data_IF_873842515725
#
_entry.id   IF_873842515725
#
_cell.length_a   1.000
_cell.length_b   1.000
_cell.length_c   1.000
_cell.angle_alpha   90.00
_cell.angle_beta   90.00
_cell.angle_gamma   90.00
#
_symmetry.space_group_name_H-M   'P 1'
#
loop_
_entity.id
_entity.type
_entity.pdbx_description
1 polymer ?
#
# COMPACT_ATOMS: atom_id res chain seq x y z
N UNK A 1 39.66 15.66 2.28
CA UNK A 1 39.23 14.49 2.55
C UNK A 1 37.98 14.09 1.51
N UNK A 2 38.18 13.58 0.11
CA UNK A 2 37.31 13.27 -0.92
C UNK A 2 36.47 12.22 -0.96
N UNK A 3 35.41 11.93 -0.56
CA UNK A 3 34.59 10.65 -1.17
C UNK A 3 34.46 10.52 -2.15
N UNK A 4 34.89 9.42 -2.77
CA UNK A 4 35.05 9.02 -3.86
C UNK A 4 33.54 8.24 -4.55
N UNK A 5 32.35 8.54 -5.15
CA UNK A 5 31.25 7.87 -4.95
C UNK A 5 31.65 6.94 -6.18
N UNK A 6 31.24 5.45 -6.50
CA UNK A 6 31.44 4.40 -7.47
C UNK A 6 30.65 4.39 -8.56
N UNK A 7 30.93 5.19 -9.51
CA UNK A 7 30.18 4.87 -11.00
C UNK A 7 29.57 3.82 -10.30
N UNK A 8 28.13 3.97 -11.03
CA UNK A 8 27.11 2.82 -11.12
C UNK A 8 27.34 1.98 -12.94
N UNK A 9 27.64 1.33 -13.08
CA UNK A 9 27.46 0.65 -14.30
C UNK A 9 26.51 0.55 -15.07
N UNK A 10 26.16 1.27 -15.93
CA UNK A 10 24.75 1.38 -16.51
C UNK A 10 24.03 -0.23 -17.02
N UNK A 11 23.41 -0.99 -16.62
CA UNK A 11 22.62 -2.08 -17.19
C UNK A 11 22.12 -1.98 -18.43
N UNK A 12 22.86 -3.07 -19.43
CA UNK A 12 22.34 -3.00 -20.26
C UNK A 12 21.41 -4.20 -20.46
N UNK A 13 20.49 -4.00 -21.09
CA UNK A 13 19.38 -4.83 -22.11
C UNK A 13 18.44 -5.97 -20.57
N UNK A 14 17.48 -5.63 -20.40
CA UNK A 14 16.12 -6.67 -20.16
C UNK A 14 16.47 -7.02 -18.97
N UNK A 15 16.31 -6.42 -18.05
CA UNK A 15 15.91 -6.60 -16.56
C UNK A 15 14.80 -5.82 -15.54
N UNK A 16 13.72 -5.48 -15.95
CA UNK A 16 13.12 -4.82 -15.69
C UNK A 16 11.83 -5.49 -15.77
N UNK A 17 11.27 -6.30 -14.75
CA UNK A 17 10.39 -7.17 -14.36
C UNK A 17 10.70 -7.82 -13.24
N UNK A 18 10.09 -7.93 -11.93
CA UNK A 18 9.53 -8.58 -10.94
C UNK A 18 10.63 -8.58 -9.65
N UNK A 19 10.38 -7.33 -8.98
CA UNK A 19 11.11 -7.08 -7.57
C UNK A 19 9.78 -6.67 -6.75
N UNK A 20 8.48 -6.96 -7.64
CA UNK A 20 7.32 -6.19 -7.39
C UNK A 20 6.45 -7.64 -7.20
N UNK A 21 6.83 -8.73 -7.28
CA UNK A 21 5.80 -9.81 -8.08
C UNK A 21 6.07 -11.36 -6.56
N UNK A 22 6.76 -11.04 -5.55
CA UNK A 22 6.75 -12.26 -4.44
C UNK A 22 7.73 -11.66 -3.29
N UNK A 23 6.64 -10.71 -2.61
CA UNK A 23 7.44 -10.96 -1.05
C UNK A 23 7.54 -12.64 -0.65
N UNK A 24 8.75 -13.23 -0.21
CA UNK A 24 9.21 -14.42 0.09
C UNK A 24 8.31 -14.68 1.40
N UNK A 25 7.15 -15.82 1.47
CA UNK A 25 6.29 -15.81 2.52
C UNK A 25 7.50 -16.79 3.74
N UNK A 26 8.05 -16.25 4.71
CA UNK A 26 9.36 -16.84 5.36
C UNK A 26 9.23 -17.99 6.07
N UNK A 27 9.87 -18.54 5.66
CA UNK A 27 9.15 -20.31 6.60
C UNK A 27 9.04 -20.18 7.66
N UNK A 28 7.63 -20.94 8.30
CA UNK A 28 7.34 -20.81 9.65
C UNK A 28 5.60 -19.96 9.51
N UNK A 29 5.06 -19.25 8.39
CA UNK A 29 3.93 -19.16 8.03
C UNK A 29 3.16 -20.37 7.67
N UNK A 30 2.19 -21.11 8.67
CA UNK A 30 1.32 -22.31 8.49
C UNK A 30 0.95 -22.21 6.78
N UNK A 31 0.46 -22.73 5.60
CA UNK A 31 0.29 -23.04 4.82
C UNK A 31 -1.33 -22.83 4.96
N UNK A 32 -2.20 -21.90 3.99
CA UNK A 32 -3.60 -21.93 4.56
C UNK A 32 -4.50 -23.24 4.38
N UNK A 33 -5.26 -23.73 5.16
CA UNK A 33 -6.11 -24.85 5.40
C UNK A 33 -6.93 -25.04 4.10
N UNK A 34 -6.57 -25.70 3.17
CA UNK A 34 -8.14 -26.25 2.10
C UNK A 34 -8.87 -27.21 2.82
N UNK A 35 -9.79 -26.52 3.43
CA UNK A 35 -11.33 -26.86 2.72
C UNK A 35 -11.92 -27.72 3.96
N UNK A 36 -12.12 -28.08 4.68
CA UNK A 36 -13.56 -28.89 4.23
C UNK A 36 -14.71 -28.38 5.78
N UNK A 37 -16.04 -28.50 5.33
CA UNK A 37 -17.35 -28.45 5.87
C UNK A 37 -17.80 -27.58 7.23
N UNK A 38 -19.00 -27.74 7.40
CA UNK A 38 -20.31 -27.64 7.93
C UNK A 38 -20.39 -27.47 9.31
N UNK A 39 -20.59 -25.93 9.84
CA UNK A 39 -20.70 -25.79 11.11
C UNK A 39 -20.95 -24.08 12.39
N UNK A 40 -21.69 -23.58 11.91
CA UNK A 40 -22.06 -22.12 12.25
C UNK A 40 -21.55 -21.20 11.27
N UNK A 41 -23.00 -20.79 11.00
CA UNK A 41 -23.64 -19.67 10.25
C UNK A 41 -23.35 -18.18 11.85
N UNK A 42 -22.08 -18.35 12.16
CA UNK A 42 -21.96 -17.41 12.87
C UNK A 42 -21.73 -15.74 12.01
N UNK A 43 -23.13 -15.66 11.99
CA UNK A 43 -23.61 -14.17 11.26
C UNK A 43 -22.23 -13.34 11.27
N UNK A 44 -21.41 -13.17 9.62
CA UNK A 44 -21.04 -12.07 9.53
C UNK A 44 -21.63 -10.70 9.88
N UNK A 45 -21.82 -10.88 10.80
CA UNK A 45 -21.86 -8.93 11.41
C UNK A 45 -21.03 -8.45 10.15
N UNK A 46 -21.23 -8.54 9.08
CA UNK A 46 -20.78 -7.35 7.93
C UNK A 46 -20.61 -6.04 8.85
N UNK A 47 -19.72 -5.21 9.56
CA UNK A 47 -19.51 -3.73 9.56
C UNK A 47 -20.51 -2.98 8.61
N UNK A 48 -21.43 -2.79 8.42
CA UNK A 48 -22.25 -1.77 7.73
C UNK A 48 -22.24 -0.35 8.72
N UNK A 49 -21.12 -0.33 9.10
CA UNK A 49 -20.73 1.07 9.61
C UNK A 49 -20.74 1.70 8.53
N UNK A 50 -21.87 2.15 8.46
CA UNK A 50 -22.09 3.11 6.79
C UNK A 50 -22.48 4.50 7.32
N UNK A 51 -20.99 5.14 7.34
CA UNK A 51 -20.33 5.99 7.42
C UNK A 51 -19.35 6.27 6.33
N UNK A 52 -19.09 7.97 5.70
CA UNK A 52 -18.12 7.39 5.21
C UNK A 52 -16.80 7.59 5.16
N UNK A 53 -16.36 6.54 4.52
CA UNK A 53 -14.55 6.17 4.85
C UNK A 53 -13.62 7.58 5.09
N UNK A 54 -13.16 7.43 6.25
CA UNK A 54 -11.87 8.95 6.19
C UNK A 54 -10.75 8.06 6.41
N UNK A 55 -10.06 8.39 5.78
CA UNK A 55 -8.17 7.83 5.56
C UNK A 55 -7.45 9.18 5.67
N UNK A 56 -6.90 8.95 7.19
CA UNK A 56 -5.45 9.70 7.39
C UNK A 56 -3.92 9.05 6.99
N UNK A 57 -3.06 9.30 6.23
CA UNK A 57 -1.79 9.37 5.26
C UNK A 57 -0.88 9.73 6.05
N UNK A 58 -0.26 9.09 6.92
CA UNK A 58 1.20 9.75 7.71
C UNK A 58 2.53 9.47 6.86
N UNK A 59 3.05 10.60 6.62
CA UNK A 59 3.97 10.87 6.09
C UNK A 59 4.05 11.59 4.70
N UNK A 60 5.25 11.69 4.28
CA UNK A 60 5.61 12.48 2.75
C UNK A 60 6.23 11.85 2.07
N UNK A 61 6.39 10.31 1.85
CA UNK A 61 7.40 9.56 0.59
C UNK A 61 6.57 9.10 -0.62
N UNK A 62 7.42 8.49 -1.06
CA UNK A 62 6.85 7.81 -2.44
C UNK A 62 6.33 6.93 -1.91
N UNK A 63 6.16 5.92 -0.66
CA UNK A 63 5.31 5.18 -0.08
C UNK A 63 4.28 5.52 0.12
N UNK A 64 3.52 6.88 0.50
CA UNK A 64 2.43 7.19 0.84
C UNK A 64 1.96 7.78 -0.36
N UNK A 65 2.62 8.30 -1.20
CA UNK A 65 1.75 8.45 -2.69
C UNK A 65 1.53 7.59 -3.04
N UNK A 66 1.82 6.15 -3.31
CA UNK A 66 2.06 5.03 -4.00
C UNK A 66 0.41 4.75 -3.41
N UNK A 67 0.59 4.14 -1.80
CA UNK A 67 -0.26 4.00 -0.73
C UNK A 67 -1.87 4.76 -1.51
N UNK A 68 -1.88 6.10 -0.90
CA UNK A 68 -3.09 6.78 -1.51
C UNK A 68 -3.43 6.59 -3.22
N UNK A 69 -2.50 7.05 -3.93
CA UNK A 69 -2.95 6.76 -5.18
C UNK A 69 -3.70 5.21 -5.60
N UNK A 70 -2.79 3.99 -4.66
CA UNK A 70 -4.06 2.92 -5.02
C UNK A 70 -5.27 2.82 -4.41
N UNK A 71 -5.46 3.39 -2.66
CA UNK A 71 -6.56 3.34 -2.20
C UNK A 71 -7.51 4.55 -2.79
N UNK A 72 -6.83 5.50 -3.85
CA UNK A 72 -8.36 6.66 -4.19
C UNK A 72 -8.92 5.51 -5.39
N UNK A 73 -8.07 4.32 -5.60
CA UNK A 73 -9.27 3.71 -7.02
C UNK A 73 -9.69 2.44 -6.33
N UNK A 74 -9.46 1.96 -5.20
CA UNK A 74 -10.13 0.74 -4.50
C UNK A 74 -11.09 2.14 -3.97
N UNK A 75 -11.57 2.52 -3.55
CA UNK A 75 -12.02 3.41 -2.25
C UNK A 75 -12.48 4.93 -3.18
N UNK A 76 -12.58 5.49 -3.81
CA UNK A 76 -13.08 6.54 -4.84
C UNK A 76 -14.31 7.22 -3.88
N UNK A 77 -15.01 6.80 -3.05
CA UNK A 77 -15.67 7.63 -2.01
C UNK A 77 -14.86 8.21 -0.86
N UNK A 78 -13.93 7.44 -0.44
CA UNK A 78 -13.10 7.97 0.65
C UNK A 78 -12.60 9.27 0.92
N UNK A 79 -12.78 10.25 2.03
CA UNK A 79 -12.31 11.02 1.92
C UNK A 79 -10.71 10.72 2.54
N UNK A 80 -10.12 11.37 1.73
CA UNK A 80 -8.48 11.27 1.94
C UNK A 80 -7.90 12.30 2.61
N UNK A 81 -6.83 12.17 3.73
CA UNK A 81 -6.33 13.14 4.35
C UNK A 81 -4.97 12.78 4.69
N UNK A 82 -3.65 13.78 4.59
CA UNK A 82 -2.52 14.13 4.84
C UNK A 82 -1.75 14.62 5.50
N UNK A 83 -1.14 14.42 6.80
CA UNK A 83 -0.39 15.28 7.37
C UNK A 83 0.86 16.05 7.24
N UNK A 84 1.78 16.02 6.00
CA UNK A 84 2.36 16.64 5.07
C UNK A 84 2.26 15.92 3.79
N UNK A 85 1.59 16.27 3.00
CA UNK A 85 1.08 16.19 1.71
C UNK A 85 2.45 16.70 0.54
N UNK A 86 2.79 16.05 -0.40
CA UNK A 86 3.75 16.61 -1.33
C UNK A 86 3.26 17.01 -2.25
N UNK A 87 3.65 17.44 -3.75
CA UNK A 87 2.92 17.72 -4.93
C UNK A 87 2.22 16.86 -5.80
N UNK A 88 3.05 15.95 -5.20
CA UNK A 88 2.14 14.42 -6.40
C UNK A 88 0.70 13.74 -5.20
N UNK A 89 0.78 13.88 -3.83
CA UNK A 89 -0.40 13.71 -3.08
C UNK A 89 -1.24 15.14 -2.97
N UNK A 90 -0.86 16.25 -3.14
CA UNK A 90 -1.72 17.31 -2.65
C UNK A 90 -3.05 17.38 -3.45
N UNK A 91 -3.05 16.97 -5.44
CA UNK A 91 -4.76 16.63 -5.84
C UNK A 91 -5.60 15.39 -5.49
N UNK A 92 -4.87 14.67 -4.30
CA UNK A 92 -5.50 12.96 -4.25
C UNK A 92 -5.92 13.50 -2.71
N UNK A 93 -5.67 14.33 -1.79
CA UNK A 93 -5.86 14.31 -0.26
C UNK A 93 -5.72 15.79 0.12
N UNK A 94 -6.13 15.87 1.26
CA UNK A 94 -6.46 16.78 2.17
C UNK A 94 -5.26 16.96 3.28
N UNK A 95 -4.38 18.39 3.48
CA UNK A 95 -3.64 18.37 4.28
C UNK A 95 -4.26 18.84 5.99
N UNK A 96 -3.60 17.82 6.65
CA UNK A 96 -4.00 18.33 8.21
C UNK A 96 -2.70 18.53 8.93
N UNK A 97 -2.52 19.79 9.28
CA UNK A 97 -1.56 20.35 9.70
C UNK A 97 -1.88 21.19 11.12
#
# INVERSE_FOLDING_TARGET
>A
MRKTFPRRRTPTGRERRTCWARWPVPPGVPARPSGRTSGGDRGEKGRSGGGPMRILIAGNGGREHALLWKLRRDAPSASFFATLPNGGMAPLCTGVG
#
